data_IF_972378945218
#
_entry.id   IF_972378945218
#
_cell.length_a   1.000
_cell.length_b   1.000
_cell.length_c   1.000
_cell.angle_alpha   90.00
_cell.angle_beta   90.00
_cell.angle_gamma   90.00
#
_symmetry.space_group_name_H-M   'P 1'
#
loop_
_entity.id
_entity.type
_entity.pdbx_description
1 polymer ?
#
# COMPACT_ATOMS: atom_id res chain seq x y z
N UNK A 1 -19.34 -13.63 27.30
CA UNK A 1 -18.19 -13.00 25.95
C UNK A 1 -19.25 -12.83 24.46
N UNK A 2 -19.30 -11.64 24.13
CA UNK A 2 -20.28 -11.62 22.75
C UNK A 2 -18.66 -11.56 21.76
N UNK A 3 -18.99 -11.89 20.30
CA UNK A 3 -18.35 -11.63 19.51
C UNK A 3 -17.73 -10.36 19.31
N UNK A 4 -18.25 -8.87 19.66
CA UNK A 4 -17.84 -7.89 19.49
C UNK A 4 -16.11 -7.88 20.69
N UNK A 5 -16.61 -8.38 21.85
CA UNK A 5 -15.68 -8.68 23.34
C UNK A 5 -14.62 -9.36 22.35
N UNK A 6 -14.75 -10.22 21.96
CA UNK A 6 -13.96 -11.33 21.51
C UNK A 6 -12.90 -10.67 20.04
N UNK A 7 -13.64 -9.90 19.52
CA UNK A 7 -13.01 -9.67 18.35
C UNK A 7 -12.18 -7.95 18.89
N UNK A 8 -13.08 -6.84 19.37
CA UNK A 8 -12.48 -5.89 19.88
C UNK A 8 -11.68 -5.80 21.02
N UNK A 9 -11.41 -6.77 21.89
CA UNK A 9 -10.98 -6.63 22.97
C UNK A 9 -12.19 -6.46 24.17
N UNK A 10 -11.70 -7.67 25.04
CA UNK A 10 -12.72 -7.20 26.38
C UNK A 10 -11.31 -7.41 28.04
N UNK A 11 -11.74 -6.86 28.68
CA UNK A 11 -10.81 -6.68 30.12
C UNK A 11 -11.12 -8.10 30.89
N UNK A 12 -9.47 -8.82 30.69
CA UNK A 12 -9.56 -9.76 32.10
C UNK A 12 -8.49 -9.62 33.05
N UNK A 13 -8.96 -10.23 34.73
CA UNK A 13 -7.86 -10.10 35.49
C UNK A 13 -7.24 -10.54 35.31
N UNK A 14 -6.79 -11.79 33.99
CA UNK A 14 -5.66 -11.98 33.74
C UNK A 14 -4.64 -11.21 33.31
N UNK A 15 -5.09 -10.44 32.23
CA UNK A 15 -4.72 -9.38 31.82
C UNK A 15 -3.94 -8.27 32.47
N UNK A 16 -4.91 -7.83 33.19
CA UNK A 16 -4.43 -6.39 33.52
C UNK A 16 -3.86 -6.80 35.06
N UNK A 17 -3.39 -8.14 35.53
CA UNK A 17 -2.27 -8.58 36.15
C UNK A 17 -1.09 -8.72 34.97
N UNK A 18 -1.62 -9.11 34.16
CA UNK A 18 -0.20 -9.40 32.96
C UNK A 18 0.63 -8.21 32.59
N UNK A 19 -0.35 -7.21 32.86
CA UNK A 19 0.30 -5.92 32.19
C UNK A 19 0.63 -5.07 33.96
N UNK A 20 0.10 -5.20 35.15
CA UNK A 20 0.71 -4.55 35.96
C UNK A 20 2.00 -5.23 36.76
N UNK A 21 2.27 -6.62 36.25
CA UNK A 21 3.58 -7.24 36.97
C UNK A 21 4.32 -7.14 35.56
N UNK A 22 4.20 -7.60 34.69
CA UNK A 22 4.95 -7.78 33.17
C UNK A 22 4.50 -6.64 32.28
N UNK A 23 4.61 -5.94 32.32
CA UNK A 23 4.34 -4.62 31.32
C UNK A 23 5.62 -4.73 30.08
N UNK A 24 6.49 -5.05 30.17
CA UNK A 24 7.56 -5.47 29.19
C UNK A 24 7.48 -6.52 27.92
N UNK A 25 6.52 -8.00 28.49
CA UNK A 25 5.58 -8.80 27.94
C UNK A 25 4.17 -8.81 27.50
N UNK A 26 3.33 -8.39 28.23
CA UNK A 26 1.97 -7.93 28.11
C UNK A 26 1.51 -6.21 28.31
N UNK A 27 1.99 -5.71 27.10
CA UNK A 27 1.60 -4.24 27.37
C UNK A 27 0.16 -3.79 27.17
N UNK A 28 -0.66 -4.93 27.35
CA UNK A 28 -2.41 -4.49 26.58
C UNK A 28 -3.53 -4.63 28.19
N UNK A 29 -4.34 -4.72 27.95
CA UNK A 29 -5.27 -4.00 28.79
C UNK A 29 -6.52 -5.21 28.91
N UNK A 30 -6.55 -5.25 27.32
CA UNK A 30 -7.34 -5.96 27.01
C UNK A 30 -7.56 -7.03 25.94
N UNK A 31 -8.18 -8.24 25.72
CA UNK A 31 -7.36 -8.78 25.00
C UNK A 31 -8.68 -9.12 23.93
N UNK A 32 -8.65 -8.82 22.55
CA UNK A 32 -9.58 -8.71 21.18
C UNK A 32 -8.52 -8.96 20.28
N UNK A 33 -9.22 -10.03 19.27
CA UNK A 33 -8.30 -10.51 18.24
C UNK A 33 -7.84 -9.40 17.03
N UNK A 34 -9.15 -8.46 16.95
CA UNK A 34 -8.41 -7.82 15.49
C UNK A 34 -7.75 -6.87 16.50
N UNK A 35 -7.91 -5.99 17.86
CA UNK A 35 -7.18 -5.22 18.78
C UNK A 35 -5.48 -5.89 18.19
N UNK A 36 -5.50 -7.05 18.66
CA UNK A 36 -4.05 -7.46 18.65
C UNK A 36 -3.29 -7.79 17.11
N UNK A 37 -4.04 -8.04 16.02
CA UNK A 37 -4.23 -8.07 14.70
C UNK A 37 -3.46 -6.99 14.34
N UNK A 38 -4.38 -5.84 14.62
CA UNK A 38 -4.03 -4.02 14.03
C UNK A 38 -3.27 -3.09 14.91
N UNK A 39 -2.50 -3.91 16.06
CA UNK A 39 -1.19 -3.04 16.99
C UNK A 39 -0.52 -3.08 15.66
N UNK A 40 -0.30 -1.87 15.73
CA UNK A 40 1.33 -1.11 14.57
C UNK A 40 2.20 -0.61 15.08
N UNK A 41 2.23 -0.10 16.52
CA UNK A 41 2.62 0.93 17.36
C UNK A 41 4.22 1.27 17.80
N UNK A 42 4.39 -0.45 17.52
CA UNK A 42 5.76 -0.38 17.12
C UNK A 42 6.30 -1.21 16.12
N UNK A 43 5.58 -1.17 14.47
CA UNK A 43 5.99 -1.56 13.23
C UNK A 43 5.82 -0.57 12.20
N UNK A 44 7.02 -0.64 11.42
CA UNK A 44 7.49 0.31 10.45
C UNK A 44 7.60 -0.87 9.11
N UNK A 45 6.64 -0.66 7.78
CA UNK A 45 6.96 -1.13 6.90
C UNK A 45 7.54 -0.50 5.07
N UNK A 46 8.97 -1.02 5.26
CA UNK A 46 9.52 -0.11 3.92
C UNK A 46 9.26 -0.73 2.69
N UNK A 47 8.56 0.30 1.87
CA UNK A 47 8.36 -0.39 0.29
C UNK A 47 9.51 0.27 -0.77
N UNK A 48 9.55 -0.81 -1.55
CA UNK A 48 9.83 -0.28 -3.14
C UNK A 48 9.50 0.40 -3.47
N UNK A 49 9.97 1.75 -4.14
CA UNK A 49 9.36 3.06 -5.21
C UNK A 49 8.98 3.08 -6.29
N UNK A 50 9.14 1.45 -6.68
CA UNK A 50 9.90 1.38 -8.17
C UNK A 50 10.89 2.11 -9.10
N UNK A 51 11.42 2.60 -8.55
CA UNK A 51 12.44 4.46 -9.53
C UNK A 51 12.81 3.59 -10.30
N UNK A 52 13.75 2.98 -9.54
CA UNK A 52 15.03 1.61 -10.66
C UNK A 52 14.29 0.89 -11.36
N UNK A 53 13.53 0.30 -10.92
CA UNK A 53 12.76 -1.34 -11.13
C UNK A 53 11.43 -0.89 -11.06
N UNK A 54 10.68 -0.32 -12.10
CA UNK A 54 8.87 -0.86 -11.96
C UNK A 54 8.22 -2.14 -11.52
N UNK A 55 9.19 -3.35 -11.86
CA UNK A 55 8.56 -4.58 -11.39
C UNK A 55 8.18 -4.37 -9.88
N UNK A 56 9.22 -3.84 -9.02
CA UNK A 56 9.56 -4.15 -7.52
C UNK A 56 8.64 -3.27 -6.74
N UNK A 57 7.69 -2.64 -7.66
CA UNK A 57 7.11 -1.35 -6.97
C UNK A 57 5.55 -1.64 -6.18
N UNK A 58 6.16 -1.14 -4.99
CA UNK A 58 4.89 -1.69 -3.68
C UNK A 58 5.46 -2.80 -3.09
N UNK A 59 6.42 -3.76 -3.71
CA UNK A 59 6.72 -4.78 -2.70
C UNK A 59 7.59 -4.59 -1.42
N UNK A 60 7.80 -5.39 -0.39
CA UNK A 60 8.68 -5.37 0.91
C UNK A 60 10.28 -4.90 0.32
N UNK A 61 10.53 -4.55 0.83
CA UNK A 61 12.04 -4.00 1.14
C UNK A 61 12.31 -4.59 2.48
N UNK A 62 11.88 -3.97 3.10
CA UNK A 62 12.35 -4.37 4.99
C UNK A 62 10.66 -4.01 5.76
N UNK A 63 11.13 -4.82 6.63
CA UNK A 63 10.03 -4.82 8.15
C UNK A 63 10.83 -4.58 9.40
N UNK A 64 10.34 -3.59 9.90
CA UNK A 64 11.24 -3.46 11.20
C UNK A 64 12.73 -2.98 10.65
N UNK A 65 12.87 -2.80 9.55
CA UNK A 65 14.62 -2.22 9.18
C UNK A 65 15.18 -3.24 8.79
N UNK A 66 14.65 -4.57 9.29
CA UNK A 66 15.45 -5.63 8.42
C UNK A 66 14.60 -6.65 7.19
N UNK A 67 15.36 -7.23 6.16
CA UNK A 67 15.04 -7.76 5.29
C UNK A 67 14.45 -9.54 5.79
N UNK A 68 14.66 -9.76 6.96
CA UNK A 68 14.47 -10.96 7.17
C UNK A 68 13.77 -11.38 9.03
N UNK A 69 12.98 -11.88 8.76
CA UNK A 69 12.12 -11.92 9.94
C UNK A 69 12.79 -13.21 11.35
N UNK A 70 12.69 -12.53 12.64
CA UNK A 70 13.64 -12.72 13.54
C UNK A 70 12.91 -14.04 14.24
N UNK A 71 11.96 -14.14 13.65
CA UNK A 71 11.26 -15.00 14.26
C UNK A 71 11.87 -16.92 13.91
N UNK A 72 12.51 -16.89 12.52
CA UNK A 72 12.96 -18.04 11.97
C UNK A 72 14.24 -18.24 11.34
N UNK A 73 15.05 -18.95 11.58
CA UNK A 73 16.65 -19.45 11.54
C UNK A 73 17.18 -19.13 10.31
N UNK A 74 16.44 -19.70 9.64
CA UNK A 74 16.57 -19.98 7.94
C UNK A 74 16.28 -18.67 7.09
N UNK A 75 17.53 -18.38 6.28
CA UNK A 75 17.61 -17.19 5.24
C UNK A 75 15.67 -17.76 4.68
N UNK A 76 15.76 -18.59 3.84
CA UNK A 76 14.18 -18.77 2.72
C UNK A 76 13.52 -18.96 3.79
N UNK A 77 12.92 -18.95 4.60
CA UNK A 77 12.35 -19.29 6.13
C UNK A 77 11.68 -17.29 6.46
N UNK A 78 12.91 -17.06 7.07
CA UNK A 78 12.54 -15.43 7.49
C UNK A 78 12.58 -14.14 6.25
N UNK A 79 13.11 -14.49 4.72
CA UNK A 79 13.56 -13.42 3.90
C UNK A 79 11.73 -12.96 3.44
N UNK A 80 11.62 -11.92 3.58
CA UNK A 80 10.23 -11.19 3.02
C UNK A 80 10.47 -10.12 2.05
N UNK A 81 11.44 -10.05 1.60
CA UNK A 81 12.07 -8.73 0.56
C UNK A 81 11.62 -9.57 -0.62
N UNK A 82 10.91 -8.57 -1.33
CA UNK A 82 10.06 -8.74 -2.29
C UNK A 82 8.57 -9.34 -2.25
N UNK A 83 8.20 -9.66 -1.29
CA UNK A 83 7.09 -10.35 -0.60
C UNK A 83 6.10 -8.85 -1.10
N UNK A 84 4.97 -9.34 -1.30
CA UNK A 84 3.90 -8.62 -1.69
C UNK A 84 2.90 -8.84 -0.62
N UNK A 85 2.74 -7.32 0.17
CA UNK A 85 1.42 -6.74 0.60
C UNK A 85 0.62 -7.02 -0.15
N UNK A 86 -0.69 -7.92 0.20
CA UNK A 86 -2.00 -8.10 -0.74
C UNK A 86 -2.52 -6.79 -1.17
N UNK A 87 -2.00 -5.45 -1.23
CA UNK A 87 -2.57 -4.42 -2.17
C UNK A 87 -2.25 -4.17 -3.25
N UNK A 88 -0.79 -4.44 -3.37
CA UNK A 88 0.41 -4.91 -4.74
C UNK A 88 0.85 -6.32 -4.73
N UNK A 89 1.16 -6.43 -5.98
CA UNK A 89 1.84 -7.94 -6.44
C UNK A 89 3.29 -7.09 -7.58
N UNK A 90 4.19 -7.56 -7.44
CA UNK A 90 5.51 -7.36 -8.84
C UNK A 90 4.49 -7.17 -10.34
N UNK A 91 5.25 -6.03 -10.73
CA UNK A 91 4.38 -5.80 -12.38
C UNK A 91 5.16 -6.72 -13.10
N UNK A 92 4.14 -7.10 -14.39
CA UNK A 92 5.10 -8.06 -15.41
C UNK A 92 5.26 -9.09 -15.31
N UNK A 93 3.94 -9.66 -14.66
CA UNK A 93 3.74 -11.08 -14.33
C UNK A 93 3.91 -12.05 -15.68
N UNK A 94 4.90 -13.08 -15.63
CA UNK A 94 4.54 -14.08 -16.63
C UNK A 94 3.98 -15.03 -16.09
N UNK A 95 3.35 -16.16 -16.46
CA UNK A 95 2.40 -17.26 -17.04
C UNK A 95 2.76 -18.07 -15.90
N UNK A 96 4.34 -18.38 -15.66
CA UNK A 96 4.64 -19.07 -14.51
C UNK A 96 5.39 -18.60 -13.64
N UNK A 97 5.32 -17.14 -13.22
CA UNK A 97 6.22 -16.61 -11.91
C UNK A 97 5.21 -16.93 -11.02
N UNK A 98 6.17 -17.26 -9.77
CA UNK A 98 5.48 -17.70 -8.36
C UNK A 98 5.50 -16.22 -7.53
N UNK A 99 4.44 -15.97 -6.94
CA UNK A 99 4.58 -14.37 -6.38
C UNK A 99 4.65 -14.98 -4.88
N UNK A 100 5.52 -14.03 -4.22
CA UNK A 100 6.36 -13.82 -2.33
C UNK A 100 4.80 -12.79 -2.35
N UNK A 101 4.25 -13.50 -0.90
CA UNK A 101 3.14 -12.89 0.02
C UNK A 101 4.00 -13.06 1.54
N UNK A 102 3.15 -12.14 2.22
CA UNK A 102 3.48 -11.75 3.44
C UNK A 102 2.61 -10.77 3.97
N UNK A 103 1.97 -11.27 5.36
CA UNK A 103 1.36 -10.11 6.44
C UNK A 103 2.32 -10.38 7.76
N UNK A 104 1.99 -9.81 8.75
CA UNK A 104 2.45 -9.83 9.76
C UNK A 104 1.74 -10.42 10.59
N UNK A 105 0.15 -10.96 10.66
CA UNK A 105 -0.43 -11.77 11.02
C UNK A 105 -0.32 -13.53 10.85
N UNK A 106 0.34 -13.35 9.51
CA UNK A 106 0.59 -14.78 9.09
C UNK A 106 2.12 -15.76 9.91
N UNK A 107 2.92 -14.05 10.39
CA UNK A 107 4.29 -14.70 10.92
C UNK A 107 5.31 -14.97 10.06
N UNK A 108 4.86 -15.52 8.91
CA UNK A 108 6.12 -15.91 7.82
C UNK A 108 5.10 -15.52 6.53
N UNK A 109 7.20 -15.55 5.04
CA UNK A 109 5.97 -15.31 3.53
C UNK A 109 5.81 -16.17 3.57
N UNK A 110 4.56 -17.14 2.13
CA UNK A 110 4.39 -17.78 1.69
C UNK A 110 4.32 -17.68 0.14
N UNK A 111 4.42 -18.51 -0.42
CA UNK A 111 4.26 -18.38 -1.91
C UNK A 111 3.22 -18.57 -2.60
N UNK A 112 2.63 -17.53 -3.68
CA UNK A 112 1.51 -17.73 -4.47
C UNK A 112 1.79 -18.82 -5.54
N UNK A 113 1.06 -19.87 -6.11
CA UNK A 113 1.63 -20.37 -7.84
C UNK A 113 -0.16 -19.79 -7.95
N UNK A 114 0.34 -19.89 -10.36
CA UNK A 114 -0.88 -19.71 -10.59
C UNK A 114 -1.86 -21.22 -10.57
N UNK A 115 -3.29 -20.52 -9.93
CA UNK A 115 -4.04 -21.66 -10.44
C UNK A 115 -4.68 -22.09 -11.51
N UNK A 116 -5.08 -21.92 -12.83
CA UNK A 116 -5.31 -22.09 -14.26
C UNK A 116 -4.20 -21.66 -14.45
N UNK A 117 -4.13 -22.08 -16.07
CA UNK A 117 -3.87 -21.29 -17.43
C UNK A 117 -4.62 -20.26 -17.97
N UNK A 118 -5.66 -20.54 -17.59
CA UNK A 118 -6.47 -19.27 -18.15
C UNK A 118 -6.48 -18.00 -17.72
N UNK A 119 -7.03 -16.90 -18.48
CA UNK A 119 -7.30 -15.28 -18.18
C UNK A 119 -8.71 -15.38 -17.43
N UNK A 120 -8.83 -14.58 -16.49
CA UNK A 120 -10.10 -14.48 -15.72
C UNK A 120 -10.36 -12.75 -15.94
N UNK A 121 -11.47 -12.38 -16.59
CA UNK A 121 -11.74 -10.91 -16.73
C UNK A 121 -12.81 -10.76 -15.73
N UNK A 122 -12.04 -9.55 -14.79
CA UNK A 122 -13.01 -8.35 -13.77
C UNK A 122 -13.15 -7.30 -14.24
N UNK A 123 -14.11 -7.05 -14.28
CA UNK A 123 -14.64 -5.03 -14.49
C UNK A 123 -14.47 -4.92 -15.72
N UNK A 124 -13.82 -5.31 -16.64
CA UNK A 124 -13.25 -4.93 -17.68
C UNK A 124 -11.52 -5.16 -18.13
N UNK A 125 -10.56 -5.62 -16.84
CA UNK A 125 -9.45 -6.10 -17.07
C UNK A 125 -9.35 -7.48 -16.72
N UNK A 126 -8.27 -7.81 -17.59
CA UNK A 126 -7.69 -9.39 -17.23
C UNK A 126 -6.69 -9.61 -16.29
N UNK A 127 -6.84 -10.61 -15.57
CA UNK A 127 -6.40 -11.47 -14.39
C UNK A 127 -5.78 -12.86 -14.13
N UNK A 128 -5.05 -12.89 -13.87
CA UNK A 128 -4.05 -14.64 -13.36
C UNK A 128 -4.71 -14.42 -12.08
N UNK A 129 -4.96 -15.88 -12.15
CA UNK A 129 -5.61 -16.57 -11.34
C UNK A 129 -4.69 -17.36 -10.24
N UNK A 130 -4.12 -16.72 -9.06
CA UNK A 130 -3.54 -17.22 -7.86
C UNK A 130 -4.01 -17.77 -7.03
N UNK A 131 -3.14 -18.71 -6.15
CA UNK A 131 -3.60 -19.70 -4.96
C UNK A 131 -2.53 -20.01 -3.93
N UNK A 132 -2.81 -20.25 -2.79
CA UNK A 132 -1.66 -20.82 -2.03
C UNK A 132 -0.78 -21.69 -2.68
N UNK A 133 0.42 -21.67 -2.60
CA UNK A 133 1.31 -23.27 -2.95
C UNK A 133 0.67 -24.25 -2.00
N UNK A 134 0.73 -25.48 -2.97
CA UNK A 134 0.41 -26.73 -2.13
C UNK A 134 0.98 -27.30 -1.13
N UNK A 135 0.62 -27.41 -0.18
CA UNK A 135 1.27 -27.62 1.27
C UNK A 135 2.03 -26.25 1.80
N UNK A 136 1.59 -25.25 1.65
CA UNK A 136 1.90 -23.87 2.16
C UNK A 136 2.25 -23.79 3.83
N UNK A 137 1.31 -24.70 4.48
CA UNK A 137 1.46 -24.69 5.87
C UNK A 137 2.09 -26.16 6.19
N UNK A 138 2.91 -26.51 5.67
CA UNK A 138 4.15 -27.74 5.38
C UNK A 138 5.02 -27.79 6.69
N UNK A 139 5.16 -28.19 7.83
CA UNK A 139 5.52 -28.60 8.82
C UNK A 139 7.43 -29.16 8.69
N UNK A 140 7.93 -29.05 7.00
CA UNK A 140 8.94 -29.99 6.95
C UNK A 140 8.89 -31.50 7.00
N UNK A 141 7.47 -31.97 6.50
CA UNK A 141 7.64 -33.32 6.22
C UNK A 141 7.08 -33.61 4.70
N UNK A 142 6.92 -32.77 3.54
CA UNK A 142 6.77 -32.95 2.61
C UNK A 142 8.20 -32.37 2.13
N UNK A 143 7.95 -31.04 2.60
CA UNK A 143 9.63 -30.34 1.66
C UNK A 143 10.55 -30.17 2.67
N UNK A 144 11.37 -30.87 3.14
CA UNK A 144 12.59 -30.96 4.07
C UNK A 144 12.92 -29.65 4.36
N UNK A 145 12.91 -28.55 3.55
CA UNK A 145 13.52 -27.12 3.53
C UNK A 145 12.20 -26.31 4.62
N UNK A 146 11.38 -26.62 5.39
CA UNK A 146 10.25 -26.16 5.70
C UNK A 146 10.49 -26.23 7.53
N UNK A 147 10.95 -27.33 7.44
CA UNK A 147 11.32 -27.75 8.83
C UNK A 147 12.32 -26.32 10.08
N UNK A 148 12.70 -25.47 9.18
CA UNK A 148 12.72 -23.82 9.51
C UNK A 148 11.81 -23.79 10.75
N UNK A 149 10.49 -23.99 10.46
CA UNK A 149 8.82 -23.56 10.90
C UNK A 149 8.94 -24.27 12.28
N UNK A 150 9.59 -25.72 12.15
CA UNK A 150 9.46 -25.78 13.87
C UNK A 150 10.47 -25.57 14.95
N UNK A 151 9.69 -24.70 15.49
CA UNK A 151 10.42 -24.37 16.85
C UNK A 151 10.78 -25.04 17.98
N UNK A 152 12.01 -24.96 17.67
CA UNK A 152 12.64 -25.45 19.26
C UNK A 152 12.82 -26.85 18.90
N UNK A 153 12.80 -27.19 17.61
CA UNK A 153 12.24 -28.91 17.15
C UNK A 153 11.38 -29.45 17.44
N UNK A 154 10.32 -28.31 18.02
CA UNK A 154 8.87 -29.22 18.06
C UNK A 154 7.96 -28.32 16.61
N UNK A 155 8.17 -29.60 15.90
CA UNK A 155 6.80 -29.24 14.91
C UNK A 155 5.24 -29.71 15.20
N UNK A 156 4.45 -28.36 14.94
CA UNK A 156 3.05 -28.90 14.99
C UNK A 156 2.75 -30.01 13.84
N UNK A 157 1.54 -30.69 14.25
CA UNK A 157 0.64 -31.05 12.58
C UNK A 157 1.19 -30.48 11.10
N UNK A 158 0.72 -31.16 10.35
CA UNK A 158 1.07 -30.86 9.17
C UNK A 158 -0.41 -29.78 8.45
N UNK A 159 -0.38 -28.64 8.34
CA UNK A 159 -1.72 -27.87 8.13
C UNK A 159 -1.41 -26.58 9.11
N UNK A 160 -1.22 -26.64 10.43
CA UNK A 160 -0.96 -26.14 11.29
C UNK A 160 0.34 -25.12 10.88
N UNK A 161 0.53 -23.85 11.14
CA UNK A 161 1.57 -22.64 10.85
C UNK A 161 1.39 -21.89 12.16
N UNK A 162 2.79 -22.28 12.92
CA UNK A 162 2.80 -21.68 14.21
C UNK A 162 3.02 -20.21 14.40
N UNK A 163 2.48 -19.48 14.68
CA UNK A 163 2.72 -17.80 14.78
C UNK A 163 2.87 -17.62 16.09
N UNK A 164 2.65 -17.93 17.52
CA UNK A 164 3.22 -18.38 18.65
C UNK A 164 4.18 -16.99 18.81
N UNK A 165 5.37 -16.94 18.42
CA UNK A 165 6.06 -15.91 18.59
C UNK A 165 6.23 -14.68 17.98
N UNK A 166 4.74 -14.38 17.21
CA UNK A 166 4.71 -13.47 16.61
C UNK A 166 3.42 -12.81 17.55
N UNK A 167 2.40 -13.37 17.98
CA UNK A 167 1.67 -13.63 19.11
C UNK A 167 2.08 -13.03 20.37
N UNK A 168 2.78 -12.88 21.06
CA UNK A 168 3.52 -12.46 22.33
C UNK A 168 3.67 -13.94 23.56
N UNK A 169 3.87 -15.39 22.65
CA UNK A 169 3.99 -16.27 23.04
C UNK A 169 2.40 -16.95 23.62
N UNK A 170 1.49 -16.87 23.35
CA UNK A 170 0.17 -17.56 23.10
C UNK A 170 -0.02 -18.58 22.15
N UNK A 171 -0.22 -19.56 22.50
CA UNK A 171 -0.67 -20.70 22.00
C UNK A 171 -1.28 -21.01 20.32
N UNK A 172 -0.76 -19.88 19.25
CA UNK A 172 -2.07 -19.49 18.28
C UNK A 172 -1.26 -20.08 17.08
N UNK A 173 -1.88 -21.26 16.58
CA UNK A 173 -1.93 -21.49 15.26
C UNK A 173 -2.80 -21.67 14.00
N UNK A 174 -2.63 -20.83 12.78
CA UNK A 174 -3.28 -20.82 12.18
C UNK A 174 -3.11 -22.50 11.47
N UNK A 175 -4.44 -21.98 10.02
CA UNK A 175 -4.82 -23.21 9.21
C UNK A 175 -5.87 -22.42 8.18
N UNK A 176 -5.66 -24.03 7.17
CA UNK A 176 -7.23 -23.30 6.16
C UNK A 176 -8.52 -23.78 7.52
N UNK A 177 -9.50 -23.03 6.69
CA UNK A 177 -11.08 -23.15 7.47
C UNK A 177 -11.13 -24.71 7.18
N UNK A 178 -11.98 -25.12 8.29
CA UNK A 178 -11.88 -26.40 9.00
C UNK A 178 -11.13 -27.45 8.83
N UNK A 179 -9.85 -27.25 8.78
CA UNK A 179 -8.37 -27.88 8.29
C UNK A 179 -8.21 -28.16 7.65
N UNK A 180 -8.93 -27.73 6.11
CA UNK A 180 -8.53 -28.43 4.84
C UNK A 180 -6.77 -28.59 4.22
N UNK A 181 -6.93 -29.31 3.98
CA UNK A 181 -4.76 -29.59 3.65
C UNK A 181 -4.43 -29.62 4.33
N UNK A 182 -4.82 -30.13 5.70
CA UNK A 182 -4.42 -30.63 7.10
C UNK A 182 -4.59 -31.77 7.53
N UNK A 183 -3.42 -32.17 8.69
CA UNK A 183 -3.51 -33.60 8.96
C UNK A 183 -4.75 -33.97 9.42
N UNK A 184 -5.53 -35.32 9.41
CA UNK A 184 -6.44 -35.81 9.21
C UNK A 184 -6.96 -35.94 10.90
N UNK A 185 -6.39 -36.26 11.78
CA UNK A 185 -6.00 -36.26 12.92
C UNK A 185 -6.33 -34.70 13.96
N UNK A 186 -6.22 -33.88 13.11
CA UNK A 186 -6.77 -32.44 13.70
C UNK A 186 -8.21 -32.52 13.67
N UNK A 187 -8.85 -33.05 12.81
CA UNK A 187 -10.49 -33.32 12.50
C UNK A 187 -11.04 -34.33 13.39
N UNK A 188 -10.40 -35.71 13.56
CA UNK A 188 -11.09 -36.59 14.14
C UNK A 188 -11.39 -36.12 15.52
N UNK A 189 -10.68 -35.42 16.28
CA UNK A 189 -11.51 -35.13 17.83
C UNK A 189 -12.66 -33.84 17.95
N UNK A 190 -12.83 -33.57 16.48
CA UNK A 190 -13.59 -31.89 16.41
C UNK A 190 -15.19 -32.90 15.78
N UNK A 191 -15.89 -32.56 16.02
CA UNK A 191 -17.56 -32.67 15.18
C UNK A 191 -17.75 -31.35 14.46
N UNK A 192 -18.64 -31.43 13.55
CA UNK A 192 -19.10 -29.95 12.67
C UNK A 192 -17.91 -29.61 11.69
N UNK A 193 -16.88 -30.17 11.55
CA UNK A 193 -15.78 -30.02 10.34
C UNK A 193 -15.91 -30.43 9.45
N UNK A 194 -16.57 -30.13 7.83
CA UNK A 194 -16.56 -30.03 6.69
C UNK A 194 -15.97 -28.81 5.59
N UNK A 195 -14.27 -29.91 5.51
CA UNK A 195 -13.36 -28.96 4.80
C UNK A 195 -13.76 -29.42 3.88
N UNK A 196 -13.86 -28.09 2.44
CA UNK A 196 -14.44 -27.87 1.01
C UNK A 196 -13.55 -27.11 0.44
N UNK A 197 -13.09 -27.71 -0.92
CA UNK A 197 -11.69 -26.76 -1.70
C UNK A 197 -12.37 -25.26 -2.14
N UNK A 198 -13.85 -25.72 -2.85
CA UNK A 198 -14.30 -24.31 -3.21
C UNK A 198 -14.45 -23.69 -2.44
N UNK A 199 -14.82 -23.58 -1.20
CA UNK A 199 -15.37 -22.69 -0.12
C UNK A 199 -14.16 -22.28 0.46
N UNK A 200 -13.00 -22.97 0.91
CA UNK A 200 -12.57 -22.43 2.02
C UNK A 200 -10.82 -22.48 1.52
N UNK A 201 -10.64 -22.59 -0.05
CA UNK A 201 -9.34 -21.84 -0.63
C UNK A 201 -9.28 -20.34 -0.53
N UNK A 202 -8.29 -19.84 -0.63
CA UNK A 202 -7.71 -18.56 -0.89
C UNK A 202 -7.18 -18.34 -2.20
N UNK A 203 -8.18 -17.01 -3.19
CA UNK A 203 -7.86 -16.66 -4.15
C UNK A 203 -7.51 -15.10 -4.80
N UNK A 204 -6.38 -15.36 -4.92
CA UNK A 204 -6.01 -13.67 -5.89
C UNK A 204 -6.02 -13.67 -7.66
N UNK A 205 -7.00 -12.96 -8.04
CA UNK A 205 -7.24 -12.44 -9.24
C UNK A 205 -6.28 -11.48 -9.74
N UNK A 206 -4.91 -11.57 -10.57
CA UNK A 206 -4.37 -10.52 -10.33
C UNK A 206 -3.82 -9.90 -11.65
N UNK A 207 -4.13 -8.61 -12.20
CA UNK A 207 -3.64 -8.11 -12.98
C UNK A 207 -1.88 -8.07 -13.57
N UNK A 208 -1.58 -8.86 -14.98
CA UNK A 208 -0.46 -9.42 -14.99
C UNK A 208 0.79 -7.96 -15.21
N UNK A 209 0.37 -7.05 -15.82
CA UNK A 209 1.32 -5.98 -16.76
C UNK A 209 1.12 -5.29 -15.39
N UNK A 210 0.28 -4.74 -14.59
CA UNK A 210 0.58 -3.69 -13.79
C UNK A 210 0.89 -4.35 -11.94
N UNK A 211 0.60 -5.55 -11.97
CA UNK A 211 0.95 -5.99 -10.51
C UNK A 211 -0.20 -6.02 -9.92
N UNK A 212 -1.47 -5.54 -10.05
CA UNK A 212 -2.16 -4.54 -9.18
C UNK A 212 -3.47 -6.06 -8.57
N UNK A 213 -4.55 -6.42 -7.58
CA UNK A 213 -5.33 -7.63 -7.13
C UNK A 213 -6.30 -6.62 -8.29
N UNK A 214 -7.31 -7.13 -8.79
CA UNK A 214 -8.76 -7.22 -9.16
C UNK A 214 -9.75 -7.87 -8.25
N UNK A 215 -9.71 -9.00 -7.85
CA UNK A 215 -10.14 -9.53 -6.35
C UNK A 215 -9.21 -10.21 -5.63
N UNK A 216 -9.68 -10.34 -4.45
CA UNK A 216 -8.56 -11.06 -3.73
C UNK A 216 -9.35 -11.94 -2.07
N UNK A 217 -9.13 -12.47 -2.16
CA UNK A 217 -9.93 -13.45 -0.66
C UNK A 217 -9.12 -14.55 0.06
N UNK A 218 -8.69 -13.50 0.71
CA UNK A 218 -7.62 -14.43 1.79
C UNK A 218 -8.64 -15.34 2.96
N UNK A 219 -8.58 -16.66 2.95
CA UNK A 219 -9.51 -17.37 4.10
C UNK A 219 -8.26 -18.02 4.95
N UNK A 220 -8.55 -17.63 6.14
CA UNK A 220 -7.44 -18.23 7.41
C UNK A 220 -8.74 -18.94 8.54
N UNK A 221 -7.98 -19.90 9.21
CA UNK A 221 -8.46 -20.75 10.19
C UNK A 221 -7.72 -19.98 11.83
N UNK A 222 -8.20 -18.86 12.99
CA UNK A 222 -7.33 -19.57 14.04
C UNK A 222 -7.77 -20.79 14.81
N UNK A 223 -6.58 -21.13 15.43
CA UNK A 223 -6.54 -22.63 16.12
C UNK A 223 -5.67 -22.04 17.50
N UNK A 224 -5.97 -22.82 18.89
CA UNK A 224 -4.98 -23.05 20.32
C UNK A 224 -4.39 -24.41 20.05
N UNK A 225 -3.18 -24.31 19.73
CA UNK A 225 -2.48 -25.47 19.15
C UNK A 225 -1.84 -26.03 20.97
N UNK A 226 -2.19 -26.45 21.96
CA UNK A 226 -1.83 -26.89 23.36
C UNK A 226 -1.28 -28.20 23.12
N UNK A 227 -0.23 -27.85 23.68
CA UNK A 227 1.37 -28.92 24.06
C UNK A 227 0.86 -29.71 25.26
N UNK A 228 1.69 -30.03 26.16
CA UNK A 228 1.60 -30.98 27.15
C UNK A 228 0.59 -29.91 28.66
N UNK A 229 -0.43 -30.35 28.96
CA UNK A 229 -1.39 -29.75 29.97
C UNK A 229 -1.58 -30.04 31.21
N UNK A 230 -1.11 -31.32 31.37
CA UNK A 230 -1.09 -32.06 32.50
C UNK A 230 -0.71 -31.33 33.91
N UNK A 231 -0.21 -30.53 33.67
CA UNK A 231 0.11 -30.06 34.85
C UNK A 231 -0.71 -28.89 35.72
N UNK A 232 -2.07 -28.57 34.46
CA UNK A 232 -3.10 -27.71 34.91
C UNK A 232 -4.75 -28.59 34.78
N UNK A 233 -4.36 -29.16 36.44
CA UNK A 233 -5.90 -30.07 36.44
C UNK A 233 -7.14 -29.49 35.52
N UNK A 234 -7.00 -28.30 35.24
CA UNK A 234 -8.59 -27.77 34.76
C UNK A 234 -8.37 -28.52 33.25
N UNK A 235 -6.78 -27.90 32.32
CA UNK A 235 -6.77 -28.45 31.30
C UNK A 235 -6.01 -28.95 30.36
N UNK A 236 -6.15 -30.27 31.63
CA UNK A 236 -5.43 -31.59 31.07
C UNK A 236 -5.99 -32.34 29.77
N UNK A 237 -7.35 -32.14 29.86
CA UNK A 237 -7.54 -32.58 28.94
C UNK A 237 -7.79 -32.24 27.09
N UNK A 238 -6.85 -31.08 26.97
CA UNK A 238 -6.75 -30.56 26.23
C UNK A 238 -5.36 -30.67 25.80
N UNK A 239 -4.97 -31.43 26.83
CA UNK A 239 -3.38 -31.80 26.35
C UNK A 239 -2.66 -32.20 24.88
N UNK A 240 -2.16 -31.70 24.21
CA UNK A 240 -1.73 -32.23 22.47
C UNK A 240 -2.56 -31.93 21.71
N UNK A 241 -4.10 -31.44 22.03
CA UNK A 241 -5.19 -30.71 21.20
C UNK A 241 -4.67 -29.30 20.24
N UNK A 242 -5.49 -29.65 19.33
CA UNK A 242 -5.71 -28.23 18.50
C UNK A 242 -7.29 -27.94 18.48
N UNK A 243 -7.46 -26.85 19.08
CA UNK A 243 -9.06 -26.35 19.29
C UNK A 243 -9.18 -25.04 18.44
N UNK A 244 -9.78 -24.69 17.29
CA UNK A 244 -10.50 -24.28 16.33
C UNK A 244 -11.03 -23.02 17.01
N UNK A 245 -11.00 -21.99 17.23
CA UNK A 245 -11.27 -21.08 17.73
C UNK A 245 -12.70 -20.18 16.51
N UNK A 246 -11.94 -19.41 15.36
CA UNK A 246 -13.11 -19.16 14.61
C UNK A 246 -12.21 -19.21 13.09
N UNK A 247 -12.77 -19.04 11.92
CA UNK A 247 -12.51 -18.63 10.79
C UNK A 247 -12.75 -17.41 10.41
N UNK A 248 -12.15 -16.68 9.34
CA UNK A 248 -12.09 -15.37 8.81
C UNK A 248 -11.61 -15.64 7.24
N UNK A 249 -12.03 -14.76 6.41
CA UNK A 249 -12.10 -14.19 5.37
C UNK A 249 -11.50 -12.78 4.92
N UNK A 250 -10.71 -12.22 4.53
CA UNK A 250 -10.68 -10.98 4.07
C UNK A 250 -10.47 -10.80 2.82
N UNK A 251 -11.91 -9.97 2.17
CA UNK A 251 -12.02 -9.99 0.70
C UNK A 251 -12.04 -8.15 0.32
N UNK A 252 -11.33 -8.50 -0.67
CA UNK A 252 -11.82 -7.22 -1.87
C UNK A 252 -12.71 -7.55 -2.92
N UNK A 253 -13.65 -7.97 -3.32
CA UNK A 253 -14.17 -8.73 -4.09
C UNK A 253 -14.09 -8.19 -5.42
N UNK A 254 -14.42 -6.80 -5.67
CA UNK A 254 -13.73 -5.69 -6.86
C UNK A 254 -13.10 -4.97 -6.33
N UNK A 255 -12.54 -4.25 -7.35
CA UNK A 255 -11.84 -2.91 -7.48
C UNK A 255 -13.02 -1.78 -7.26
N UNK A 256 -12.27 -0.82 -6.33
CA UNK A 256 -13.39 0.63 -6.42
C UNK A 256 -13.63 1.64 -7.96
N UNK A 257 -14.48 1.67 -8.40
CA UNK A 257 -14.93 1.64 -9.42
C UNK A 257 -14.34 3.15 -10.23
N UNK A 258 -14.19 4.09 -9.25
CA UNK A 258 -12.95 5.15 -10.13
C UNK A 258 -11.48 4.67 -10.39
N UNK A 259 -11.02 3.40 -9.28
CA UNK A 259 -9.43 3.00 -9.68
C UNK A 259 -9.69 2.28 -10.96
N UNK A 260 -11.16 1.47 -11.13
CA UNK A 260 -10.82 0.63 -12.04
C UNK A 260 -11.44 1.69 -13.64
N UNK A 261 -11.69 2.71 -13.58
CA UNK A 261 -12.04 3.55 -14.66
C UNK A 261 -10.65 3.90 -15.32
N UNK A 262 -9.91 4.18 -14.21
CA UNK A 262 -8.49 4.81 -14.14
C UNK A 262 -7.50 3.86 -14.87
N UNK A 263 -7.60 2.82 -13.75
CA UNK A 263 -6.70 1.68 -14.33
C UNK A 263 -7.20 0.74 -15.70
N UNK A 264 -8.68 0.85 -15.96
CA UNK A 264 -8.99 0.56 -17.91
C UNK A 264 -8.53 1.81 -18.49
N UNK A 265 -8.54 2.80 -18.66
CA UNK A 265 -7.86 4.08 -19.25
C UNK A 265 -5.97 3.63 -19.25
N UNK A 266 -5.70 3.51 -18.05
CA UNK A 266 -4.02 3.40 -18.49
C UNK A 266 -4.04 2.05 -18.81
N UNK A 267 -4.05 1.27 -18.78
CA UNK A 267 -4.13 -0.72 -19.47
C UNK A 267 -4.66 -1.01 -21.16
N UNK A 268 -5.75 -0.74 -20.91
CA UNK A 268 -6.84 -0.53 -22.14
C UNK A 268 -6.42 0.17 -23.34
N UNK A 269 -6.55 1.41 -23.04
CA UNK A 269 -6.51 2.55 -23.76
C UNK A 269 -5.49 3.26 -24.35
N UNK A 270 -4.74 3.84 -23.16
CA UNK A 270 -3.06 4.11 -23.56
C UNK A 270 -2.12 3.24 -24.01
N UNK A 271 -2.11 2.36 -24.01
CA UNK A 271 -0.99 1.30 -24.99
C UNK A 271 -1.24 1.52 -26.58
N UNK A 272 -2.70 1.75 -27.20
CA UNK A 272 -2.93 2.20 -28.43
C UNK A 272 -3.17 3.94 -28.44
N UNK A 273 -3.55 4.57 -27.51
CA UNK A 273 -3.42 6.48 -28.15
C UNK A 273 -1.67 7.05 -27.78
N UNK A 274 -1.54 6.28 -27.24
CA UNK A 274 0.37 6.74 -27.21
C UNK A 274 0.98 6.62 -28.39
N UNK A 275 1.13 5.02 -29.36
CA UNK A 275 1.42 5.08 -30.28
C UNK A 275 1.47 6.17 -31.35
N UNK A 276 -0.80 5.74 -31.69
CA UNK A 276 -1.23 6.85 -32.50
C UNK A 276 -1.21 8.56 -32.23
N UNK A 277 -0.84 8.64 -31.27
CA UNK A 277 -0.28 10.43 -30.93
C UNK A 277 0.79 10.62 -31.18
N UNK A 278 1.88 9.58 -30.98
CA UNK A 278 3.38 9.73 -31.09
C UNK A 278 3.65 9.87 -33.05
N UNK A 279 2.48 8.89 -33.71
CA UNK A 279 2.99 9.01 -34.85
C UNK A 279 2.22 9.94 -35.95
N UNK A 280 1.28 10.17 -35.49
CA UNK A 280 0.54 11.36 -35.81
C UNK A 280 1.14 12.64 -36.05
N UNK A 281 1.75 13.33 -34.62
CA UNK A 281 2.69 14.39 -34.17
C UNK A 281 3.88 14.54 -34.77
N UNK A 282 4.44 12.81 -35.18
CA UNK A 282 5.72 12.83 -35.85
C UNK A 282 5.49 13.17 -37.47
N UNK A 283 4.40 12.27 -38.28
CA UNK A 283 4.10 12.72 -39.61
C UNK A 283 3.89 14.59 -40.04
N UNK A 284 2.93 14.61 -39.12
CA UNK A 284 2.83 16.11 -38.87
C UNK A 284 4.21 17.42 -38.76
N UNK A 285 4.81 16.60 -37.69
CA UNK A 285 6.53 17.79 -37.86
C UNK A 285 7.32 17.40 -39.66
N UNK A 286 7.27 16.10 -39.70
CA UNK A 286 8.01 15.94 -41.41
C UNK A 286 7.22 16.46 -42.18
N UNK A 287 5.80 16.80 -42.52
CA UNK A 287 5.14 17.34 -43.33
C UNK A 287 5.54 18.88 -43.23
N UNK A 288 5.33 19.40 -42.20
CA UNK A 288 5.91 20.83 -41.74
C UNK A 288 7.29 21.54 -42.16
N UNK A 289 8.27 20.40 -41.88
CA UNK A 289 9.65 20.67 -42.08
C UNK A 289 10.05 20.57 -43.50
N UNK A 290 9.05 19.57 -44.12
CA UNK A 290 9.35 18.95 -45.83
C UNK A 290 8.44 20.37 -46.49
N UNK A 291 7.57 21.06 -45.70
CA UNK A 291 6.61 22.57 -46.70
C UNK A 291 7.98 23.60 -46.35
N UNK A 292 8.69 23.35 -44.90
CA UNK A 292 9.30 24.90 -44.54
C UNK A 292 10.60 24.64 -45.85
N UNK A 293 11.30 23.90 -45.68
CA UNK A 293 12.52 23.37 -47.19
C UNK A 293 11.62 23.51 -48.18
N UNK A 294 10.62 22.84 -49.16
CA UNK A 294 10.49 23.30 -50.53
C UNK A 294 9.89 25.43 -50.47
N UNK A 295 9.14 25.65 -49.49
CA UNK A 295 9.23 27.15 -49.55
C UNK A 295 10.99 27.73 -49.31
N UNK A 296 11.74 27.54 -48.99
CA UNK A 296 13.02 28.43 -49.02
C UNK A 296 13.61 27.95 -50.28
N UNK A 297 13.90 26.50 -50.96
CA UNK A 297 14.50 26.38 -52.27
C UNK A 297 13.83 27.16 -52.74
N UNK A 298 12.05 27.29 -52.90
CA UNK A 298 11.34 28.07 -53.71
C UNK A 298 11.74 29.73 -53.82
N UNK A 299 12.43 30.12 -52.60
CA UNK A 299 12.77 31.35 -52.47
C UNK A 299 13.70 31.76 -52.91
N UNK A 300 15.27 30.94 -52.77
CA UNK A 300 16.13 31.10 -53.11
C UNK A 300 16.37 31.20 -54.63
N UNK A 301 15.91 30.07 -55.29
CA UNK A 301 15.32 30.06 -56.67
C UNK A 301 15.15 31.29 -57.39
N UNK A 302 13.95 31.82 -56.59
CA UNK A 302 13.56 33.10 -56.97
C UNK A 302 14.49 33.94 -57.04
N UNK A 303 15.12 34.28 -55.85
CA UNK A 303 16.63 35.19 -56.06
C UNK A 303 17.80 35.10 -56.52
N UNK A 304 17.68 33.74 -57.03
CA UNK A 304 19.39 33.95 -57.78
C UNK A 304 19.03 34.02 -59.28
N UNK A 305 18.13 33.70 -59.52
CA UNK A 305 17.32 34.17 -60.92
C UNK A 305 17.34 35.97 -61.44
N UNK A 306 17.49 36.35 -60.28
CA UNK A 306 17.40 38.13 -60.25
C UNK A 306 18.80 38.37 -60.98
N UNK A 307 19.93 37.38 -60.47
CA UNK A 307 21.69 38.02 -60.92
C UNK A 307 22.28 38.12 -61.78
N UNK A 308 21.02 37.10 -62.53
CA UNK A 308 21.46 36.94 -63.99
C UNK A 308 21.20 37.45 -65.18
N UNK A 309 20.27 38.54 -64.62
CA UNK A 309 19.57 39.31 -66.01
C UNK A 309 20.38 40.74 -65.96
N UNK A 310 22.02 41.15 -66.04
CA UNK A 310 22.29 42.23 -66.45
C UNK A 310 23.41 42.57 -66.69
N UNK A 311 24.20 41.97 -67.85
CA UNK A 311 25.60 41.83 -68.32
C UNK A 311 24.98 41.81 -70.24
N UNK A 312 25.45 43.19 -70.80
CA UNK A 312 24.82 43.73 -71.39
C UNK A 312 24.88 45.02 -72.02
N UNK A 313 26.50 45.80 -72.23
CA UNK A 313 26.94 46.25 -72.64
C UNK A 313 26.30 47.83 -73.08
N UNK A 314 26.84 49.43 -71.93
CA UNK A 314 26.73 50.02 -73.11
C UNK A 314 27.56 51.90 -72.36
N UNK A 315 28.95 50.94 -72.87
CA UNK A 315 29.61 52.60 -73.18
C UNK A 315 29.38 53.57 -73.12
N UNK A 316 28.90 54.33 -72.19
CA UNK A 316 28.33 55.66 -71.91
C UNK A 316 29.24 56.97 -71.60
N UNK A 317 29.96 57.13 -72.44
CA UNK A 317 31.56 58.49 -71.80
C UNK A 317 30.87 59.51 -71.49
N UNK A 318 30.13 60.16 -70.40
CA UNK A 318 30.22 61.51 -69.71
C UNK A 318 30.83 61.85 -68.23
N UNK A 319 31.62 62.72 -68.44
CA UNK A 319 31.93 63.33 -66.61
C UNK A 319 31.82 64.35 -66.42
N UNK A 320 31.46 64.37 -64.76
CA UNK A 320 31.43 66.13 -64.64
C UNK A 320 29.88 66.45 -64.28
N UNK A 321 29.48 66.42 -62.71
CA UNK A 321 30.31 67.51 -62.17
C UNK A 321 29.37 67.21 -60.66
N UNK A 322 29.71 66.86 -59.52
CA UNK A 322 29.26 67.78 -58.12
C UNK A 322 27.89 66.80 -57.30
N UNK A 323 27.70 67.07 -56.22
CA UNK A 323 28.44 66.77 -55.28
C UNK A 323 28.04 66.29 -53.85
N UNK A 324 28.70 65.93 -53.13
CA UNK A 324 28.04 65.78 -50.95
C UNK A 324 27.10 64.67 -50.88
N UNK A 325 27.60 63.42 -49.74
CA UNK A 325 27.35 63.05 -48.48
C UNK A 325 25.54 62.88 -48.41
N UNK A 326 25.60 61.45 -48.07
CA UNK A 326 24.26 61.32 -47.59
C UNK A 326 24.27 60.11 -46.79
N UNK A 327 24.37 60.08 -45.35
CA UNK A 327 24.66 58.85 -44.48
C UNK A 327 23.02 58.51 -44.48
N UNK A 328 23.19 57.15 -43.81
CA UNK A 328 22.31 56.22 -44.00
C UNK A 328 21.48 57.11 -42.83
N UNK A 329 20.22 56.86 -42.73
CA UNK A 329 18.76 56.86 -41.95
C UNK A 329 18.29 55.88 -42.05
N UNK A 330 17.50 55.43 -40.68
CA UNK A 330 16.48 54.57 -40.89
C UNK A 330 15.19 55.62 -40.48
N UNK A 331 14.38 54.46 -40.90
CA UNK A 331 12.84 54.70 -41.35
C UNK A 331 11.90 54.72 -39.86
N UNK A 332 11.87 55.63 -38.80
CA UNK A 332 11.02 55.46 -37.87
C UNK A 332 9.35 56.02 -38.29
N UNK A 333 8.32 55.51 -38.31
CA UNK A 333 7.04 55.71 -38.59
C UNK A 333 6.46 56.14 -37.72
N UNK A 334 6.06 57.58 -37.28
CA UNK A 334 5.00 58.35 -36.34
C UNK A 334 4.09 58.56 -36.29
N UNK A 335 2.87 57.90 -35.10
CA UNK A 335 1.85 58.38 -34.77
C UNK A 335 0.47 59.56 -35.82
N UNK A 336 -0.78 58.54 -36.42
CA UNK A 336 -1.48 59.41 -36.77
C UNK A 336 -1.92 60.73 -35.68
N UNK A 337 -2.06 61.98 -36.24
CA UNK A 337 -2.79 62.95 -35.28
C UNK A 337 -4.33 63.02 -35.39
N UNK A 338 -4.39 63.23 -34.08
CA UNK A 338 -6.27 63.63 -33.82
C UNK A 338 -5.81 64.58 -33.53
N UNK A 339 -6.93 65.70 -33.84
CA UNK A 339 -7.31 67.13 -33.70
C UNK A 339 -8.23 66.39 -31.76
N UNK A 340 -8.53 67.15 -31.04
CA UNK A 340 -8.50 68.65 -30.52
C UNK A 340 -9.17 68.88 -29.34
N UNK A 341 -8.76 69.72 -28.23
CA UNK A 341 -9.06 71.18 -28.03
C UNK A 341 -8.44 71.96 -26.91
N UNK A 342 -7.84 73.08 -26.46
CA UNK A 342 -7.60 73.56 -26.00
C UNK A 342 -7.61 73.75 -24.30
N UNK A 343 -6.40 74.57 -24.33
CA UNK A 343 -6.03 75.86 -22.72
C UNK A 343 -5.80 75.02 -21.52
N UNK A 344 -4.45 75.85 -21.25
CA UNK A 344 -4.64 76.38 -20.01
C UNK A 344 -3.89 75.51 -18.81
N UNK A 345 -2.05 75.96 -19.15
CA UNK A 345 -1.21 75.54 -17.96
C UNK A 345 -1.77 77.27 -17.02
N UNK A 346 -1.23 77.30 -15.35
CA UNK A 346 -0.11 76.44 -14.92
C UNK A 346 -0.47 75.66 -13.76
N UNK A 347 0.32 75.46 -12.49
CA UNK A 347 1.51 75.60 -11.87
C UNK A 347 2.17 74.93 -10.71
N UNK A 348 3.46 74.98 -10.59
CA UNK A 348 4.23 74.83 -9.52
C UNK A 348 3.52 74.96 -7.68
N UNK A 349 4.00 74.50 -6.88
CA UNK A 349 5.22 73.59 -6.49
C UNK A 349 4.50 73.29 -4.75
N UNK A 350 5.28 71.68 -4.48
CA UNK A 350 5.41 71.18 -3.08
C UNK A 350 4.37 71.69 -1.91
N UNK A 351 4.31 70.98 -0.76
CA UNK A 351 3.75 70.79 0.17
C UNK A 351 3.35 69.84 1.11
N UNK A 352 4.22 69.98 2.23
CA UNK A 352 4.31 68.42 2.76
C UNK A 352 3.98 68.70 4.42
N UNK A 353 2.53 68.26 4.73
CA UNK A 353 2.65 67.45 6.64
C UNK A 353 1.18 66.88 5.95
N UNK A 354 1.19 66.07 7.25
CA UNK A 354 0.09 65.31 7.98
C UNK A 354 -1.14 66.15 8.52
N UNK A 355 -2.58 65.66 8.63
CA UNK A 355 -2.97 64.84 9.88
C UNK A 355 -4.45 64.09 9.51
N UNK A 356 -4.67 63.17 9.91
CA UNK A 356 -5.96 62.64 10.59
C UNK A 356 -7.19 63.30 10.14
N UNK A 357 -8.02 61.96 9.52
CA UNK A 357 -9.42 61.95 9.84
C UNK A 357 -9.80 60.69 9.06
N UNK A 358 -10.46 59.18 9.66
CA UNK A 358 -11.34 59.67 10.82
C UNK A 358 -11.36 58.02 11.60
N UNK A 359 -12.25 57.25 12.28
CA UNK A 359 -12.85 56.40 13.22
C UNK A 359 -13.33 54.93 11.65
N UNK A 360 -13.02 53.75 12.07
CA UNK A 360 -13.19 53.08 12.54
C UNK A 360 -13.20 51.40 11.90
N UNK A 361 -13.59 50.24 12.84
CA UNK A 361 -13.39 49.18 12.95
C UNK A 361 -14.87 48.46 12.51
N UNK A 362 -14.27 47.51 11.56
CA UNK A 362 -14.32 46.12 11.10
C UNK A 362 -15.31 45.35 11.95
N UNK A 363 -16.61 44.59 10.81
CA UNK A 363 -17.28 43.31 11.71
C UNK A 363 -17.36 41.95 11.04
N UNK A 364 -17.45 41.18 11.97
CA UNK A 364 -16.70 39.71 11.34
C UNK A 364 -17.89 38.32 11.09
N UNK A 365 -17.75 38.05 9.65
CA UNK A 365 -18.78 37.22 9.13
C UNK A 365 -17.96 35.69 9.26
N UNK A 366 -18.05 35.36 10.75
CA UNK A 366 -17.91 34.16 10.75
C UNK A 366 -18.52 33.18 10.01
N UNK A 367 -18.34 32.69 9.02
CA UNK A 367 -19.05 31.33 8.34
C UNK A 367 -18.36 30.31 8.09
N UNK A 368 -18.62 29.78 9.54
CA UNK A 368 -18.09 28.39 9.22
C UNK A 368 -18.55 27.44 7.97
N UNK A 369 -17.19 26.87 7.62
CA UNK A 369 -18.02 25.96 6.15
C UNK A 369 -17.83 24.52 7.14
N UNK A 370 -19.28 24.02 7.54
CA UNK A 370 -19.22 22.67 8.04
C UNK A 370 -19.44 21.78 7.24
N UNK A 371 -18.27 21.13 7.09
CA UNK A 371 -18.61 20.06 5.69
C UNK A 371 -20.05 19.02 6.19
N UNK A 372 -21.01 19.28 5.61
CA UNK A 372 -21.96 18.44 5.80
C UNK A 372 -21.81 16.68 5.13
N UNK A 373 -21.27 16.07 6.12
CA UNK A 373 -21.73 14.67 6.22
C UNK A 373 -22.56 14.18 6.04
N UNK A 374 -23.43 14.24 4.92
CA UNK A 374 -24.66 13.37 4.62
C UNK A 374 -24.02 11.90 4.53
N UNK A 375 -24.72 11.10 5.04
CA UNK A 375 -24.88 9.84 4.95
C UNK A 375 -26.12 9.74 3.84
N UNK A 376 -25.43 9.72 2.56
CA UNK A 376 -26.60 8.67 1.41
C UNK A 376 -26.30 7.12 1.33
N UNK A 377 -27.45 6.52 1.34
CA UNK A 377 -27.24 4.78 1.56
C UNK A 377 -27.26 4.01 0.50
N UNK A 378 -26.69 2.86 0.78
CA UNK A 378 -26.55 1.94 -0.27
C UNK A 378 -27.32 1.81 -1.33
N UNK A 379 -27.28 2.29 -2.37
CA UNK A 379 -27.35 1.90 -3.64
C UNK A 379 -26.69 0.38 -4.26
N UNK A 380 -27.77 -0.21 -5.00
CA UNK A 380 -27.49 -1.58 -5.53
C UNK A 380 -25.99 -1.61 -6.22
N UNK A 381 -25.30 -2.57 -6.11
CA UNK A 381 -24.03 -2.43 -7.13
C UNK A 381 -24.23 -3.03 -8.25
N UNK A 382 -24.16 -2.11 -9.25
CA UNK A 382 -24.62 -2.57 -10.40
C UNK A 382 -23.63 -3.54 -11.12
N UNK A 383 -24.49 -5.11 -11.25
CA UNK A 383 -23.62 -6.22 -11.37
C UNK A 383 -22.95 -6.10 -13.07
N UNK A 384 -21.43 -5.92 -13.35
CA UNK A 384 -21.28 -5.76 -14.58
C UNK A 384 -21.66 -7.67 -15.36
N UNK A 385 -22.89 -7.65 -15.29
CA UNK A 385 -23.28 -8.69 -15.88
C UNK A 385 -23.25 -9.18 -16.81
N UNK A 386 -22.24 -11.10 -16.73
CA UNK A 386 -23.06 -12.27 -17.92
C UNK A 386 -23.27 -13.62 -17.56
N UNK A 387 -24.40 -13.80 -18.36
CA UNK A 387 -24.80 -15.32 -17.68
C UNK A 387 -23.67 -16.25 -17.68
N UNK A 388 -23.83 -16.98 -15.56
CA UNK A 388 -23.44 -18.24 -15.79
C UNK A 388 -25.23 -18.74 -14.59
N UNK A 389 -25.88 -19.62 -15.22
CA UNK A 389 -27.11 -19.55 -14.53
C UNK A 389 -26.82 -20.64 -13.62
N UNK A 390 -27.36 -20.71 -12.59
CA UNK A 390 -27.58 -21.94 -11.85
C UNK A 390 -28.79 -21.75 -10.84
N UNK A 391 -30.00 -22.91 -10.70
CA UNK A 391 -30.56 -23.05 -10.17
C UNK A 391 -30.56 -23.42 -8.93
N UNK A 392 -30.88 -22.47 -7.62
CA UNK A 392 -30.67 -22.74 -6.26
C UNK A 392 -32.36 -23.60 -5.63
N UNK A 393 -31.79 -24.96 -4.94
CA UNK A 393 -33.03 -25.00 -4.57
C UNK A 393 -32.51 -24.87 -2.39
N UNK A 394 -33.31 -24.16 -1.94
CA UNK A 394 -32.50 -23.94 -0.67
C UNK A 394 -33.27 -25.22 0.86
N UNK A 395 -32.08 -25.45 0.80
CA UNK A 395 -32.30 -26.26 2.66
C UNK A 395 -31.73 -25.52 3.52
N UNK A 396 -31.79 -25.01 4.21
CA UNK A 396 -31.32 -24.35 5.26
C UNK A 396 -29.65 -24.32 6.02
N UNK A 397 -29.05 -23.22 6.85
CA UNK A 397 -28.23 -24.03 8.07
C UNK A 397 -28.02 -22.55 8.55
N UNK A 398 -28.12 -22.26 9.80
CA UNK A 398 -27.84 -21.09 10.64
C UNK A 398 -26.70 -20.78 10.53
N UNK A 399 -25.96 -19.66 10.33
CA UNK A 399 -24.55 -19.53 10.40
C UNK A 399 -24.35 -18.24 10.51
N UNK A 400 -24.11 -18.14 12.34
CA UNK A 400 -23.96 -16.02 12.52
C UNK A 400 -22.88 -15.59 11.24
N UNK A 401 -22.83 -15.40 9.93
CA UNK A 401 -21.78 -14.73 9.44
C UNK A 401 -21.60 -13.08 9.98
N UNK A 402 -20.99 -12.76 10.45
CA UNK A 402 -20.77 -11.18 10.99
C UNK A 402 -19.95 -10.86 9.74
N UNK A 403 -20.60 -10.10 8.36
CA UNK A 403 -19.51 -9.69 7.25
C UNK A 403 -19.09 -7.93 8.41
N UNK A 404 -17.88 -7.66 8.19
CA UNK A 404 -16.97 -6.41 8.72
C UNK A 404 -16.86 -5.28 7.75
N UNK A 405 -17.16 -4.11 7.19
CA UNK A 405 -15.98 -3.08 6.30
C UNK A 405 -15.11 -2.52 7.04
N UNK A 406 -13.80 -2.34 6.56
CA UNK A 406 -12.96 -1.68 7.34
C UNK A 406 -12.20 -1.08 6.13
N UNK A 407 -12.27 0.35 6.10
CA UNK A 407 -11.21 1.50 5.57
C UNK A 407 -10.42 2.19 6.08
N UNK A 408 -9.09 1.90 5.72
CA UNK A 408 -7.62 2.90 5.82
C UNK A 408 -7.63 3.98 5.28
N UNK A 409 -8.21 5.20 6.66
CA UNK A 409 -7.48 6.38 6.26
C UNK A 409 -5.94 6.82 6.53
N UNK A 410 -5.29 7.17 6.05
CA UNK A 410 -3.75 7.20 6.44
C UNK A 410 -3.69 9.29 6.50
N UNK A 411 -3.69 9.38 8.11
CA UNK A 411 -3.74 10.94 8.23
C UNK A 411 -1.76 10.73 8.47
N UNK A 412 -1.23 11.67 8.34
CA UNK A 412 0.33 11.97 8.14
C UNK A 412 0.01 13.04 9.68
N UNK A 413 0.35 12.90 11.00
CA UNK A 413 1.05 13.47 11.81
C UNK A 413 1.88 14.27 11.57
N UNK A 414 1.17 15.71 11.27
CA UNK A 414 2.68 16.32 11.80
C UNK A 414 2.94 17.11 13.19
N UNK A 415 4.49 17.61 13.60
CA UNK A 415 4.76 17.55 14.65
C UNK A 415 4.31 18.60 15.44
N UNK A 416 3.73 18.71 16.45
CA UNK A 416 3.60 19.71 17.52
C UNK A 416 3.97 19.47 18.52
N UNK A 417 5.08 20.03 19.39
CA UNK A 417 5.30 19.87 20.91
C UNK A 417 4.16 20.88 21.83
N UNK A 418 4.05 20.22 23.04
CA UNK A 418 3.87 21.29 24.10
C UNK A 418 4.28 21.18 25.20
N UNK A 419 4.60 22.25 26.01
CA UNK A 419 5.46 22.79 26.81
C UNK A 419 5.50 22.33 27.86
N UNK A 420 6.28 21.60 29.38
CA UNK A 420 6.20 21.62 30.33
C UNK A 420 5.24 22.66 31.32
N UNK A 421 4.52 22.29 31.96
CA UNK A 421 3.79 23.60 32.97
C UNK A 421 3.74 22.78 33.98
N UNK A 422 4.92 23.62 35.02
CA UNK A 422 5.03 22.87 36.39
C UNK A 422 3.98 23.13 36.78
N UNK A 423 2.51 22.64 37.97
CA UNK A 423 1.99 23.15 39.51
C UNK A 423 2.79 22.32 40.70
N UNK A 424 3.29 22.81 40.89
CA UNK A 424 3.50 22.27 42.60
C UNK A 424 2.02 22.29 43.58
N UNK A 425 2.02 21.30 44.16
CA UNK A 425 1.71 21.91 45.53
C UNK A 425 1.72 20.75 46.94
N UNK A 426 2.13 20.87 47.89
CA UNK A 426 2.66 19.95 48.69
C UNK A 426 1.64 19.01 49.44
N UNK A 427 2.27 18.21 49.87
CA UNK A 427 1.76 17.75 51.58
C UNK A 427 3.18 16.39 51.64
N UNK A 428 3.44 16.86 52.74
CA UNK A 428 4.57 15.62 53.67
C UNK A 428 3.79 14.39 54.11
N UNK A 429 4.49 13.75 53.84
CA UNK A 429 4.93 13.01 55.02
C UNK A 429 6.14 12.26 54.87
N UNK A 430 7.70 11.94 55.58
CA UNK A 430 8.74 11.77 55.99
C UNK A 430 8.30 10.43 56.36
N UNK A 431 8.92 9.22 55.30
CA UNK A 431 9.68 8.13 56.13
C UNK A 431 11.11 7.70 55.51
N UNK A 432 12.10 6.98 56.33
CA UNK A 432 13.57 6.96 55.63
C UNK A 432 13.85 5.64 56.16
N UNK A 433 13.95 5.13 55.22
CA UNK A 433 14.73 3.80 54.86
C UNK A 433 15.97 3.46 53.96
N UNK A 434 16.76 2.84 54.72
CA UNK A 434 18.16 3.15 53.78
C UNK A 434 18.57 1.23 53.25
N UNK A 435 18.73 1.04 51.73
CA UNK A 435 20.13 0.08 51.73
C UNK A 435 19.55 -1.12 51.52
N UNK A 436 19.59 -2.18 50.67
CA UNK A 436 20.64 -2.46 50.12
C UNK A 436 20.43 -3.48 48.80
N UNK A 437 21.77 -2.24 48.30
CA UNK A 437 22.20 -3.39 47.00
C UNK A 437 22.55 -4.72 46.86
N UNK A 438 22.04 -5.69 46.35
CA UNK A 438 22.55 -6.81 46.15
C UNK A 438 22.58 -7.49 44.54
N UNK A 439 23.95 -7.08 44.18
CA UNK A 439 23.83 -7.97 42.43
C UNK A 439 24.73 -9.49 42.91
N UNK A 440 23.36 -9.87 41.82
CA UNK A 440 23.86 -11.50 41.55
C UNK A 440 24.07 -11.63 40.32
N UNK A 441 25.63 -11.73 39.94
CA UNK A 441 26.12 -12.40 38.95
C UNK A 441 25.62 -14.08 38.88
N UNK A 442 25.22 -14.92 38.06
CA UNK A 442 25.41 -16.28 38.39
C UNK A 442 25.91 -16.86 37.09
N UNK A 443 26.77 -17.96 36.86
CA UNK A 443 27.66 -18.56 36.20
C UNK A 443 27.54 -20.23 36.22
N UNK A 444 27.50 -20.73 35.70
CA UNK A 444 27.16 -22.28 35.40
C UNK A 444 27.13 -22.78 34.12
N UNK A 445 27.65 -23.64 33.43
CA UNK A 445 28.81 -24.59 34.20
C UNK A 445 28.42 -25.78 34.53
N UNK A 446 27.88 -26.67 33.50
CA UNK A 446 27.61 -28.12 33.68
C UNK A 446 28.54 -29.38 33.11
N UNK A 447 28.99 -30.19 33.55
CA UNK A 447 30.26 -31.37 33.15
C UNK A 447 28.92 -32.13 32.58
N UNK A 448 29.41 -32.86 31.18
CA UNK A 448 28.87 -34.12 30.52
C UNK A 448 29.57 -35.31 31.38
N UNK A 449 28.64 -36.20 32.53
CA UNK A 449 29.29 -37.53 32.71
C UNK A 449 28.80 -38.37 31.37
N UNK A 450 29.50 -39.60 31.15
CA UNK A 450 29.10 -40.71 30.31
C UNK A 450 28.98 -42.01 31.21
N UNK A 451 28.19 -42.95 30.96
CA UNK A 451 28.41 -44.23 31.41
C UNK A 451 27.61 -44.74 30.32
N UNK A 452 28.04 -46.45 29.67
CA UNK A 452 27.70 -46.84 28.66
C UNK A 452 26.72 -48.33 29.76
N UNK A 453 25.99 -48.28 29.18
CA UNK A 453 25.18 -50.07 29.00
C UNK A 453 23.84 -50.16 28.10
#
# INVERSE_FOLDING_TARGET
MTAKEFMFGYNTKLTSLGNTFLPNWIYFDKVGLIDRMYDFDSDYETFYTGRNDPSLSGLYATYRGNTDLPNWPEKHCSNIETASDGSKFRSFIKPNDTLKFFRKSMCRPIHLVRADTDIVTKCGLEGYRYRFEDNAFDNGRYNMKNKCFCRKGYCQPIGLLDVTDCYYGFPISLSLPHFMDSDPGLRMNITGLQPDKEKHSSEFIIQPQSGLPLSLTAKVQINLHFKNMRAFRQLQAFSYQTIPTLWFDITMPQLPDHMNILFSMYLNVLPYVEPIVFWSCSIIGFTLVFYAITRATLRMSNLGHSTHISDGNRYGKANLLNSQNGVYKSCEMKQIVGKEKSRLLPDETYGHSNVNDEYCEKEESNRTRSYILDLEPTLSASDCGSNIGSSSNDEGNDSDTATMTISRNSSSSSCMGMQVSNKSNDHNNDDVEKQTIISFTSSSGYDTSVTES
#
